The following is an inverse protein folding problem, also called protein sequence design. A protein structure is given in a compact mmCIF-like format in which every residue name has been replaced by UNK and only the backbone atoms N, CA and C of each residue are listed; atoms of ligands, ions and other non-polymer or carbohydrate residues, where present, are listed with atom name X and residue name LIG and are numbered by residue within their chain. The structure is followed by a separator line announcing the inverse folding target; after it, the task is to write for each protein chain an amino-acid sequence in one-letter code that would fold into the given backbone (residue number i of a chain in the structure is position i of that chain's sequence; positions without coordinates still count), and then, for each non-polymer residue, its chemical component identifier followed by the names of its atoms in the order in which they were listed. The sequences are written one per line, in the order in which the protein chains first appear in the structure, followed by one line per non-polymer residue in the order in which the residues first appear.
data_IF_308311473103
#
_entry.id   IF_308311473103
#
_cell.length_a   1.000
_cell.length_b   1.000
_cell.length_c   1.000
_cell.angle_alpha   90.00
_cell.angle_beta   90.00
_cell.angle_gamma   90.00
#
_symmetry.space_group_name_H-M   'P 1'
#
loop_
_entity.id
_entity.type
_entity.pdbx_description
1 polymer ?
#
# COMPACT_ATOMS: atom_id res chain seq x y z
N UNK A 1 15.45 34.37 13.64
CA UNK A 1 16.16 32.70 13.93
C UNK A 1 14.26 31.89 13.15
N UNK A 2 14.98 31.80 11.82
CA UNK A 2 13.76 31.51 10.69
C UNK A 2 13.77 29.89 10.34
N UNK A 3 12.66 29.40 11.03
CA UNK A 3 12.30 28.15 10.51
C UNK A 3 12.49 27.95 9.11
N UNK A 4 13.33 26.64 9.05
CA UNK A 4 13.56 26.18 7.47
C UNK A 4 14.04 24.68 7.32
N UNK A 5 12.67 23.79 7.80
CA UNK A 5 12.57 22.75 7.80
C UNK A 5 11.15 22.13 6.65
N UNK A 6 11.05 21.76 5.63
CA UNK A 6 10.29 21.25 4.81
C UNK A 6 10.41 21.56 3.74
N UNK A 7 12.36 21.85 3.12
CA UNK A 7 11.91 20.94 1.76
C UNK A 7 11.88 19.82 1.34
N UNK A 8 10.59 19.02 0.79
CA UNK A 8 10.37 17.62 0.70
C UNK A 8 12.20 17.43 -0.48
N UNK A 9 12.60 16.67 0.21
CA UNK A 9 13.74 15.98 -0.51
C UNK A 9 13.76 15.76 -2.02
N UNK A 10 13.52 16.44 -3.04
CA UNK A 10 13.35 15.63 -4.82
C UNK A 10 14.56 15.41 -4.97
N UNK A 11 14.00 14.13 -5.06
CA UNK A 11 15.11 12.98 -5.15
C UNK A 11 14.56 12.87 -7.00
N UNK A 12 15.22 12.49 -7.78
CA UNK A 12 15.33 12.34 -8.87
C UNK A 12 15.42 11.07 -9.27
N UNK A 13 14.66 9.63 -9.71
CA UNK A 13 15.28 8.28 -10.14
C UNK A 13 15.48 8.46 -11.19
N UNK A 14 16.43 8.10 -11.38
CA UNK A 14 17.29 7.47 -12.66
C UNK A 14 17.72 6.11 -12.82
N UNK A 15 17.27 5.96 -14.42
CA UNK A 15 16.87 4.48 -14.50
C UNK A 15 18.31 4.10 -15.60
N UNK A 16 19.34 2.70 -14.46
CA UNK A 16 20.56 2.67 -15.41
C UNK A 16 20.45 1.83 -16.91
N UNK A 17 19.24 0.79 -16.96
CA UNK A 17 18.96 0.33 -18.23
C UNK A 17 19.25 0.56 -19.90
N UNK A 18 19.68 2.00 -19.69
CA UNK A 18 19.62 2.80 -20.93
C UNK A 18 19.88 2.61 -22.07
N UNK A 19 20.19 1.30 -22.30
CA UNK A 19 21.67 1.36 -23.59
C UNK A 19 20.41 0.52 -25.11
N UNK A 20 19.08 -0.15 -24.83
CA UNK A 20 18.64 -0.60 -25.91
C UNK A 20 17.50 -0.19 -26.10
N UNK A 21 17.48 0.97 -26.17
CA UNK A 21 16.31 2.37 -26.85
C UNK A 21 16.06 3.65 -26.70
N UNK A 22 16.92 3.95 -27.23
CA UNK A 22 17.09 5.61 -27.42
C UNK A 22 15.95 6.93 -28.32
N UNK A 23 15.33 6.58 -27.83
CA UNK A 23 14.10 7.26 -28.57
C UNK A 23 12.78 7.22 -27.42
N UNK A 24 13.21 7.30 -26.40
CA UNK A 24 12.05 6.63 -25.24
C UNK A 24 11.84 7.45 -23.83
N UNK A 25 12.88 8.28 -23.87
CA UNK A 25 12.97 8.90 -22.48
C UNK A 25 13.67 10.51 -22.73
N UNK A 26 12.96 11.29 -22.25
CA UNK A 26 13.61 12.79 -22.24
C UNK A 26 14.23 13.39 -21.46
N UNK A 27 15.35 14.11 -21.60
CA UNK A 27 16.43 15.25 -20.98
C UNK A 27 16.99 14.15 -20.18
N UNK A 28 16.78 12.86 -19.60
CA UNK A 28 18.21 12.15 -18.87
C UNK A 28 19.32 11.63 -19.16
N UNK A 29 19.17 11.54 -20.73
CA UNK A 29 20.44 11.57 -21.66
C UNK A 29 21.35 12.66 -21.82
N UNK A 30 20.71 13.85 -21.41
CA UNK A 30 21.44 15.30 -21.37
C UNK A 30 22.56 15.33 -20.02
N UNK A 31 22.24 14.44 -18.70
CA UNK A 31 23.06 14.63 -17.78
C UNK A 31 24.17 13.38 -17.63
N UNK A 32 23.79 12.14 -18.33
CA UNK A 32 25.03 11.20 -18.53
C UNK A 32 26.05 12.03 -19.72
N UNK A 33 25.27 12.38 -20.69
CA UNK A 33 26.46 13.12 -21.96
C UNK A 33 27.16 14.70 -21.19
N UNK A 34 26.67 14.76 -20.71
CA UNK A 34 27.24 16.18 -19.73
C UNK A 34 28.70 15.39 -18.68
N UNK A 35 28.78 14.28 -17.95
CA UNK A 35 29.52 13.71 -18.00
C UNK A 35 30.50 13.19 -18.59
N UNK A 36 30.01 13.03 -19.73
CA UNK A 36 31.48 11.91 -20.73
C UNK A 36 31.96 13.51 -21.88
N UNK A 37 31.14 14.38 -21.25
CA UNK A 37 32.07 15.93 -22.11
C UNK A 37 33.72 16.17 -22.17
N UNK A 38 33.79 15.97 -20.70
CA UNK A 38 35.06 16.59 -20.39
C UNK A 38 35.49 15.83 -19.08
N UNK A 39 37.03 15.61 -18.27
CA UNK A 39 37.30 14.68 -17.31
C UNK A 39 37.52 15.83 -16.32
N UNK A 40 37.17 16.98 -16.25
CA UNK A 40 36.84 17.75 -15.37
C UNK A 40 35.27 18.24 -14.61
N UNK A 41 35.01 17.75 -15.89
CA UNK A 41 33.27 17.96 -15.47
C UNK A 41 33.03 16.88 -14.96
N UNK A 42 33.71 15.67 -15.54
CA UNK A 42 33.42 14.32 -14.57
C UNK A 42 33.61 14.42 -13.24
N UNK A 43 34.84 14.32 -12.71
CA UNK A 43 35.46 14.61 -11.64
C UNK A 43 34.49 15.24 -10.39
N UNK A 44 34.06 16.96 -10.85
CA UNK A 44 32.81 17.76 -10.48
C UNK A 44 31.86 17.35 -10.07
N UNK A 45 31.26 16.72 -11.18
CA UNK A 45 30.00 16.68 -10.97
C UNK A 45 29.23 15.23 -10.88
N UNK A 46 30.39 13.78 -10.35
CA UNK A 46 29.88 12.29 -10.64
C UNK A 46 29.79 12.07 -9.20
N UNK A 47 30.51 13.05 -8.17
CA UNK A 47 30.35 13.02 -6.50
C UNK A 47 28.70 13.88 -5.97
N UNK A 48 28.12 14.71 -6.58
CA UNK A 48 27.34 15.15 -6.86
C UNK A 48 25.78 14.39 -7.44
N UNK A 49 26.08 14.13 -8.76
CA UNK A 49 25.15 13.16 -9.30
C UNK A 49 24.56 11.79 -8.52
N UNK A 50 25.58 11.22 -8.07
CA UNK A 50 25.50 10.04 -7.58
C UNK A 50 25.52 10.17 -5.63
N UNK A 51 25.30 10.61 -5.00
CA UNK A 51 25.13 10.98 -3.64
C UNK A 51 23.88 11.58 -3.19
N UNK A 52 23.37 12.64 -4.87
CA UNK A 52 22.01 13.32 -4.50
C UNK A 52 20.99 12.68 -5.44
N UNK A 53 20.87 11.31 -5.99
CA UNK A 53 20.02 11.11 -6.70
C UNK A 53 19.64 9.02 -6.37
N UNK A 54 18.78 8.62 -6.98
CA UNK A 54 17.83 7.47 -6.60
C UNK A 54 18.32 6.94 -8.13
N UNK A 55 19.27 5.65 -8.24
CA UNK A 55 19.20 4.85 -8.94
C UNK A 55 18.39 3.63 -9.34
N UNK A 56 17.91 3.30 -9.94
CA UNK A 56 17.12 2.25 -10.01
C UNK A 56 17.58 1.68 -11.43
N UNK A 57 17.68 -0.20 -11.24
CA UNK A 57 18.46 -0.89 -12.27
C UNK A 57 17.52 -1.72 -11.77
N UNK A 58 16.53 -2.22 -13.60
CA UNK A 58 15.60 -3.57 -13.32
C UNK A 58 16.36 -4.30 -14.03
N UNK A 59 15.72 -5.93 -14.32
CA UNK A 59 16.68 -6.79 -15.04
C UNK A 59 15.53 -7.18 -16.01
N UNK A 60 15.84 -6.76 -17.35
CA UNK A 60 15.13 -7.03 -18.22
C UNK A 60 15.33 -8.11 -19.04
N UNK A 61 16.78 -9.25 -18.71
CA UNK A 61 17.21 -10.29 -19.42
C UNK A 61 18.75 -10.42 -19.44
N UNK A 62 19.70 -11.26 -19.60
CA UNK A 62 21.32 -11.66 -19.68
C UNK A 62 21.68 -10.09 -19.69
N UNK A 63 22.66 -9.57 -18.95
CA UNK A 63 23.87 -8.97 -19.31
C UNK A 63 23.02 -7.41 -18.96
N UNK A 64 21.35 -7.50 -18.38
CA UNK A 64 20.84 -6.03 -18.32
C UNK A 64 21.51 -4.94 -16.45
N UNK A 65 22.15 -5.63 -15.47
CA UNK A 65 22.60 -5.53 -14.63
C UNK A 65 24.18 -4.99 -14.63
N UNK A 66 24.65 -5.41 -16.11
CA UNK A 66 25.96 -4.93 -16.31
C UNK A 66 26.25 -3.44 -16.81
N UNK A 67 24.74 -2.92 -16.36
CA UNK A 67 25.22 -1.31 -16.63
C UNK A 67 25.84 -1.03 -15.40
N UNK A 68 25.64 -1.33 -13.90
CA UNK A 68 26.85 -1.27 -12.63
C UNK A 68 28.20 -1.77 -12.58
N UNK A 69 28.33 -2.52 -13.78
CA UNK A 69 30.16 -3.05 -14.26
C UNK A 69 30.73 -1.85 -14.82
N UNK A 70 29.76 -0.59 -15.48
CA UNK A 70 30.39 0.76 -15.90
C UNK A 70 30.52 1.64 -15.09
N UNK A 71 29.90 1.56 -13.93
CA UNK A 71 30.47 2.89 -12.81
C UNK A 71 31.34 2.87 -12.96
N UNK A 72 32.16 3.52 -12.74
CA UNK A 72 33.89 4.11 -12.05
C UNK A 72 33.37 3.60 -10.57
N UNK A 73 34.75 2.77 -10.07
CA UNK A 73 34.86 2.84 -8.58
C UNK A 73 34.14 4.58 -7.96
N UNK A 74 34.64 5.77 -8.24
CA UNK A 74 34.47 6.86 -7.97
C UNK A 74 32.61 6.97 -8.26
N UNK A 75 32.13 6.62 -8.98
CA UNK A 75 30.60 7.01 -9.07
C UNK A 75 30.05 5.97 -8.09
N UNK A 76 30.74 4.77 -7.53
CA UNK A 76 29.91 3.51 -6.61
C UNK A 76 30.68 4.17 -5.28
N UNK A 77 31.69 4.89 -5.44
CA UNK A 77 32.12 5.71 -3.77
C UNK A 77 31.05 6.45 -3.23
N UNK A 78 30.47 7.26 -4.33
CA UNK A 78 29.56 8.45 -4.30
C UNK A 78 28.29 7.72 -4.40
N UNK A 79 27.61 6.99 -4.42
CA UNK A 79 26.52 6.36 -4.72
C UNK A 79 25.81 6.34 -2.93
N UNK A 80 24.65 6.54 -3.29
CA UNK A 80 23.40 7.21 -1.77
C UNK A 80 22.60 6.38 -1.87
N UNK A 81 21.71 5.98 -3.08
CA UNK A 81 20.24 5.07 -2.90
C UNK A 81 20.60 4.36 -4.03
N UNK A 82 20.37 3.33 -4.43
CA UNK A 82 20.16 2.04 -5.07
C UNK A 82 18.95 1.49 -5.05
N UNK A 83 18.45 1.06 -6.17
CA UNK A 83 17.23 -0.10 -6.32
C UNK A 83 17.73 -0.86 -7.19
N UNK A 84 18.03 -2.17 -6.92
CA UNK A 84 17.67 -3.39 -8.02
C UNK A 84 16.35 -4.13 -7.84
N UNK A 85 15.69 -4.31 -9.24
CA UNK A 85 14.70 -5.23 -9.42
C UNK A 85 15.03 -6.16 -9.97
N UNK A 86 14.98 -7.75 -9.31
CA UNK A 86 14.82 -8.65 -10.57
C UNK A 86 14.09 -9.36 -10.95
N UNK A 87 12.53 -9.07 -10.45
CA UNK A 87 11.39 -8.57 -11.05
C UNK A 87 11.27 -8.67 -12.79
N UNK A 88 11.39 -9.64 -12.81
CA UNK A 88 11.28 -10.29 -14.88
C UNK A 88 9.37 -9.24 -15.22
N UNK A 89 9.32 -8.34 -15.60
CA UNK A 89 7.99 -8.04 -16.18
C UNK A 89 8.23 -9.01 -17.75
N UNK A 90 7.18 -9.91 -17.59
CA UNK A 90 7.22 -11.20 -18.61
C UNK A 90 6.93 -9.90 -19.78
N UNK A 91 7.55 -8.89 -20.22
CA UNK A 91 6.96 -8.28 -21.92
C UNK A 91 7.80 -9.20 -22.64
N UNK A 92 6.88 -9.88 -23.31
CA UNK A 92 7.01 -10.43 -24.46
C UNK A 92 7.14 -9.93 -25.42
N UNK A 93 8.32 -10.07 -25.83
CA UNK A 93 9.04 -9.29 -27.55
C UNK A 93 7.46 -9.37 -28.19
N UNK A 94 7.69 -7.65 -28.50
CA UNK A 94 6.83 -7.28 -30.17
C UNK A 94 5.25 -6.72 -30.32
N UNK A 95 4.81 -6.13 -29.17
CA UNK A 95 3.23 -5.73 -29.93
C UNK A 95 2.57 -4.80 -28.78
N UNK A 96 3.17 -3.62 -29.02
CA UNK A 96 2.92 -2.69 -28.19
C UNK A 96 3.25 -1.53 -27.40
N UNK A 97 2.83 -0.33 -27.26
CA UNK A 97 3.76 0.98 -26.57
C UNK A 97 3.06 0.58 -25.02
N UNK A 98 4.13 0.61 -23.92
CA UNK A 98 4.70 0.19 -22.66
C UNK A 98 3.55 1.25 -21.83
N UNK A 99 2.84 2.18 -22.16
CA UNK A 99 2.21 2.94 -21.48
C UNK A 99 0.53 2.49 -21.16
N UNK A 100 0.20 1.65 -21.41
CA UNK A 100 -1.05 1.41 -20.67
C UNK A 100 -1.41 -0.20 -20.33
N UNK A 101 -0.05 -1.36 -20.18
CA UNK A 101 0.31 -1.74 -19.81
C UNK A 101 0.51 -2.08 -18.04
N UNK A 102 -0.11 -1.86 -17.17
CA UNK A 102 0.47 -2.22 -15.41
C UNK A 102 0.74 -3.59 -15.66
N UNK A 103 2.16 -3.78 -15.48
CA UNK A 103 1.99 -4.97 -15.27
C UNK A 103 1.27 -6.11 -15.40
N UNK A 104 1.01 -7.15 -16.11
CA UNK A 104 0.68 -8.11 -15.40
C UNK A 104 1.48 -9.36 -14.34
N UNK A 105 1.24 -10.21 -13.72
CA UNK A 105 1.66 -10.31 -13.00
C UNK A 105 3.11 -11.04 -13.24
N UNK A 106 4.13 -10.25 -12.48
CA UNK A 106 5.17 -10.64 -12.96
C UNK A 106 4.90 -12.18 -12.18
N UNK A 107 6.02 -13.35 -12.79
CA UNK A 107 5.92 -14.49 -12.54
C UNK A 107 6.83 -14.40 -11.47
N UNK A 108 6.83 -14.82 -10.14
CA UNK A 108 7.75 -15.14 -9.49
C UNK A 108 9.30 -15.79 -9.86
N UNK A 109 9.93 -15.83 -9.02
CA UNK A 109 11.62 -16.32 -9.67
C UNK A 109 11.52 -17.78 -9.22
N UNK A 110 11.52 -19.10 -9.54
CA UNK A 110 11.98 -20.24 -8.94
C UNK A 110 12.91 -20.94 -9.69
N UNK A 111 13.47 -21.68 -8.21
CA UNK A 111 14.67 -22.49 -8.40
C UNK A 111 15.40 -23.27 -9.72
N UNK A 112 13.92 -23.65 -10.19
CA UNK A 112 13.88 -25.14 -11.38
C UNK A 112 13.77 -23.97 -12.66
N UNK A 113 13.55 -23.33 -12.75
CA UNK A 113 14.00 -22.11 -13.91
C UNK A 113 15.01 -21.65 -14.41
N UNK A 114 15.89 -22.03 -15.59
CA UNK A 114 17.11 -21.63 -16.14
C UNK A 114 17.45 -20.11 -15.99
N UNK A 115 16.63 -19.13 -16.95
CA UNK A 115 16.54 -17.96 -16.73
C UNK A 115 16.86 -17.34 -15.41
N UNK A 116 15.92 -17.93 -14.65
CA UNK A 116 15.84 -16.98 -13.21
C UNK A 116 17.56 -17.38 -12.83
N UNK A 117 17.49 -18.53 -12.61
CA UNK A 117 19.21 -19.14 -12.13
C UNK A 117 20.51 -17.98 -12.75
N UNK A 118 20.22 -17.65 -14.11
CA UNK A 118 20.80 -17.45 -14.80
C UNK A 118 20.83 -15.57 -14.40
N UNK A 119 19.94 -14.94 -14.50
CA UNK A 119 19.92 -14.14 -13.31
C UNK A 119 20.03 -13.35 -11.83
N UNK A 120 20.17 -14.39 -11.02
CA UNK A 120 20.67 -14.52 -10.04
C UNK A 120 22.38 -14.86 -10.00
N UNK A 121 22.45 -15.59 -10.91
CA UNK A 121 24.30 -15.62 -11.15
C UNK A 121 24.79 -14.55 -11.21
N UNK A 122 24.12 -13.41 -12.30
CA UNK A 122 24.36 -11.89 -12.79
C UNK A 122 24.20 -11.27 -11.67
N UNK A 123 23.18 -11.10 -10.57
CA UNK A 123 22.95 -10.75 -9.48
C UNK A 123 24.11 -10.72 -8.80
N UNK A 124 24.46 -12.16 -8.40
CA UNK A 124 25.48 -12.23 -7.77
C UNK A 124 27.18 -11.52 -8.13
N UNK A 125 27.60 -11.96 -8.94
CA UNK A 125 28.69 -11.17 -9.95
C UNK A 125 28.75 -9.50 -9.34
N UNK A 126 27.01 -8.45 -9.74
CA UNK A 126 26.93 -7.61 -9.34
C UNK A 126 27.13 -7.21 -8.25
N UNK A 127 26.73 -7.93 -7.33
CA UNK A 127 26.50 -7.76 -6.14
C UNK A 127 27.81 -7.57 -5.41
N UNK A 128 28.80 -8.87 -5.40
CA UNK A 128 30.45 -8.87 -4.67
C UNK A 128 30.76 -8.12 -5.69
N UNK A 129 31.13 -6.83 -6.65
CA UNK A 129 31.52 -5.95 -6.99
C UNK A 129 30.99 -4.69 -6.35
N UNK A 130 29.56 -5.01 -6.24
CA UNK A 130 28.83 -3.65 -5.45
C UNK A 130 29.89 -3.69 -4.39
N UNK A 131 29.60 -4.62 -3.24
CA UNK A 131 29.54 -4.62 -1.91
C UNK A 131 31.25 -4.49 -1.58
N UNK A 132 31.79 -4.66 -2.79
CA UNK A 132 33.51 -4.22 -2.78
C UNK A 132 33.89 -3.47 -2.83
N UNK A 133 33.29 -2.59 -3.49
CA UNK A 133 33.71 -1.01 -3.60
C UNK A 133 32.60 -0.19 -3.79
N UNK A 134 31.55 -0.10 -3.11
CA UNK A 134 30.43 0.89 -2.62
C UNK A 134 30.84 1.29 -1.14
N UNK A 135 31.01 2.89 -0.79
CA UNK A 135 31.07 3.53 0.31
C UNK A 135 29.64 2.81 1.13
N UNK A 136 29.78 1.54 2.10
CA UNK A 136 28.41 0.85 2.35
C UNK A 136 28.13 1.67 3.30
N UNK A 137 28.29 2.45 4.40
CA UNK A 137 27.97 2.98 5.47
C UNK A 137 26.49 4.22 5.41
N UNK A 138 26.75 4.25 3.56
CA UNK A 138 26.20 5.78 2.92
C UNK A 138 24.99 5.18 2.61
N UNK A 139 25.36 3.91 2.07
CA UNK A 139 24.01 3.80 0.88
C UNK A 139 22.96 2.88 1.72
N UNK A 140 21.39 3.69 1.12
CA UNK A 140 20.75 3.49 1.28
C UNK A 140 20.32 2.07 -0.43
N UNK A 141 20.07 1.26 0.33
CA UNK A 141 19.87 0.09 -0.66
C UNK A 141 18.70 -0.91 -0.82
N UNK A 142 18.10 -1.07 -2.05
CA UNK A 142 16.72 -1.85 -1.72
C UNK A 142 16.64 -3.14 -2.64
N UNK A 143 16.54 -4.19 -2.37
CA UNK A 143 16.24 -4.88 -3.47
C UNK A 143 15.30 -5.62 -3.40
N UNK A 144 14.40 -5.83 -5.10
CA UNK A 144 13.07 -6.48 -4.77
C UNK A 144 13.32 -7.85 -5.99
N UNK A 145 12.94 -8.87 -5.50
CA UNK A 145 12.98 -10.27 -6.17
C UNK A 145 11.74 -11.24 -5.75
N UNK A 146 10.69 -11.01 -6.32
CA UNK A 146 9.44 -11.68 -5.60
C UNK A 146 10.13 -13.38 -6.07
N UNK A 147 10.18 -14.52 -5.36
CA UNK A 147 10.08 -15.34 -5.37
C UNK A 147 9.29 -16.97 -5.16
N UNK A 148 9.49 -17.17 -5.52
CA UNK A 148 8.01 -18.73 -5.42
C UNK A 148 8.75 -19.54 -4.21
N UNK A 149 9.72 -19.81 -4.05
CA UNK A 149 10.17 -20.88 -2.84
C UNK A 149 11.50 -20.35 -2.48
N UNK A 150 11.64 -20.93 -1.00
CA UNK A 150 12.78 -20.61 -0.18
C UNK A 150 14.00 -20.89 -0.42
N UNK A 151 14.26 -21.70 -1.77
CA UNK A 151 15.60 -21.84 -2.07
C UNK A 151 15.93 -21.06 -2.88
N UNK A 152 15.51 -20.72 -3.96
CA UNK A 152 15.30 -19.31 -4.70
C UNK A 152 15.22 -18.12 -3.82
N UNK A 153 14.85 -17.97 -2.87
CA UNK A 153 14.66 -16.68 -1.93
C UNK A 153 16.09 -16.68 -1.23
N UNK A 154 16.51 -17.99 -0.75
CA UNK A 154 18.04 -17.90 -0.35
C UNK A 154 19.27 -17.86 -1.01
N UNK A 155 19.35 -17.77 -2.34
CA UNK A 155 19.85 -17.43 -3.50
C UNK A 155 20.34 -16.36 -4.11
N UNK A 156 18.59 -15.64 -4.24
CA UNK A 156 18.84 -14.10 -4.36
C UNK A 156 19.32 -13.27 -2.72
N UNK A 157 19.05 -13.68 -1.85
CA UNK A 157 19.92 -13.11 -0.69
C UNK A 157 21.09 -13.60 -0.41
N UNK A 158 22.25 -14.46 -1.53
CA UNK A 158 23.21 -15.03 -0.66
C UNK A 158 24.16 -14.12 -0.83
N UNK A 159 23.99 -13.10 -1.56
CA UNK A 159 25.03 -12.26 -2.26
C UNK A 159 25.51 -11.03 -0.69
N UNK A 160 24.29 -10.76 0.05
CA UNK A 160 24.49 -9.84 1.17
C UNK A 160 25.28 -10.76 2.20
N UNK A 161 25.92 -11.64 2.59
CA UNK A 161 26.64 -12.21 3.10
C UNK A 161 28.16 -12.18 3.32
N UNK A 162 27.97 -11.33 1.84
CA UNK A 162 29.86 -10.77 1.68
C UNK A 162 30.05 -9.66 2.07
N UNK A 163 29.04 -8.84 2.59
CA UNK A 163 29.19 -7.15 3.12
C UNK A 163 29.90 -7.39 4.10
N UNK A 164 31.27 -6.46 3.55
CA UNK A 164 32.40 -6.14 4.90
C UNK A 164 31.99 -4.83 5.65
N UNK A 165 31.19 -4.19 5.47
CA UNK A 165 30.85 -2.95 6.07
C UNK A 165 28.74 -2.81 5.92
N UNK A 166 28.45 -2.64 6.97
CA UNK A 166 27.14 -1.69 7.80
C UNK A 166 26.95 -0.92 6.60
N UNK A 167 25.61 -1.49 5.93
CA UNK A 167 24.20 -0.32 5.11
C UNK A 167 23.83 0.69 5.83
N UNK A 168 23.94 1.95 5.68
CA UNK A 168 22.94 2.94 5.99
C UNK A 168 21.61 2.41 6.39
N UNK A 169 20.97 1.79 5.24
CA UNK A 169 19.75 1.38 5.13
C UNK A 169 19.50 0.06 3.67
N UNK A 170 18.92 -0.83 4.62
CA UNK A 170 18.84 -2.16 3.18
C UNK A 170 17.28 -2.43 3.19
N UNK A 171 16.62 -2.48 2.73
CA UNK A 171 15.15 -2.75 2.45
C UNK A 171 15.26 -4.22 1.26
N UNK A 172 14.91 -4.93 2.14
CA UNK A 172 14.43 -6.48 0.71
C UNK A 172 12.87 -6.62 1.01
N UNK A 173 13.07 -7.01 -0.30
CA UNK A 173 11.84 -7.82 -0.49
C UNK A 173 11.73 -8.87 -1.54
N UNK A 174 11.20 -9.63 -0.94
CA UNK A 174 11.03 -11.49 -1.31
C UNK A 174 9.69 -11.70 -2.26
N UNK A 175 8.97 -11.32 -1.82
CA UNK A 175 7.42 -11.43 -2.45
C UNK A 175 6.81 -10.45 -2.85
N UNK A 176 5.86 -10.27 -4.10
CA UNK A 176 4.37 -9.57 -3.77
C UNK A 176 3.47 -9.81 -2.68
N UNK A 177 3.24 -11.15 -2.44
CA UNK A 177 1.98 -11.47 -1.56
C UNK A 177 2.37 -12.01 -0.04
N UNK A 178 1.89 -11.44 0.81
CA UNK A 178 2.50 -11.56 2.35
C UNK A 178 3.00 -13.59 2.67
N UNK A 179 4.31 -13.36 3.04
CA UNK A 179 4.81 -14.89 3.04
C UNK A 179 5.53 -14.73 4.11
N UNK A 180 5.59 -15.01 5.62
CA UNK A 180 6.06 -14.68 6.90
C UNK A 180 7.30 -15.26 7.09
N UNK A 181 7.74 -16.60 6.34
CA UNK A 181 9.21 -17.16 6.09
C UNK A 181 9.60 -16.24 4.96
N UNK A 182 9.02 -15.70 4.23
CA UNK A 182 10.25 -15.02 3.38
C UNK A 182 10.12 -14.25 3.74
N UNK A 183 9.25 -13.36 4.76
CA UNK A 183 9.49 -12.16 5.28
C UNK A 183 11.16 -12.23 6.24
N UNK A 184 10.68 -13.24 7.36
CA UNK A 184 11.60 -13.10 8.03
C UNK A 184 13.21 -13.75 7.87
N UNK A 185 13.21 -14.18 6.29
CA UNK A 185 14.39 -14.45 5.86
C UNK A 185 14.88 -12.76 5.38
N UNK A 186 14.09 -11.95 4.71
CA UNK A 186 14.41 -10.30 3.94
C UNK A 186 14.64 -9.75 5.32
N UNK A 187 14.02 -10.06 6.24
CA UNK A 187 14.19 -9.10 7.49
C UNK A 187 15.43 -9.78 8.30
N UNK A 188 15.90 -10.72 8.21
CA UNK A 188 16.94 -11.14 9.50
C UNK A 188 18.50 -10.88 8.24
N UNK A 189 18.53 -11.05 6.97
CA UNK A 189 19.50 -10.61 5.84
C UNK A 189 19.45 -9.26 6.16
N UNK A 190 18.60 -8.12 5.94
CA UNK A 190 18.38 -6.55 5.82
C UNK A 190 19.08 -6.57 7.14
N UNK A 191 18.42 -6.59 8.19
CA UNK A 191 19.40 -6.91 10.11
C UNK A 191 20.78 -6.67 9.88
N UNK A 192 21.21 -8.15 9.12
CA UNK A 192 22.79 -8.31 9.33
C UNK A 192 23.53 -7.62 7.88
N UNK A 193 23.14 -6.77 6.80
CA UNK A 193 23.70 -6.48 5.89
C UNK A 193 23.40 -4.92 6.79
N UNK A 194 23.03 -4.34 7.53
CA UNK A 194 23.15 -2.91 8.30
C UNK A 194 23.59 -3.28 9.38
N UNK A 195 24.60 -4.28 9.81
CA UNK A 195 25.62 -4.42 10.82
C UNK A 195 24.45 -4.68 12.29
N UNK A 196 23.18 -4.93 12.37
CA UNK A 196 22.31 -5.26 13.60
C UNK A 196 22.33 -6.22 13.71
N UNK A 197 22.99 -6.41 14.81
CA UNK A 197 23.58 -7.77 15.38
C UNK A 197 21.89 -7.84 16.27
N UNK A 198 21.34 -8.29 15.59
CA UNK A 198 20.17 -8.75 16.69
C UNK A 198 20.63 -9.89 17.62
N UNK A 199 20.71 -9.51 18.67
CA UNK A 199 20.44 -10.25 19.80
C UNK A 199 18.95 -10.59 19.96
N UNK A 200 18.46 -11.55 19.43
CA UNK A 200 16.72 -11.53 19.42
C UNK A 200 16.65 -11.91 21.13
N UNK A 201 16.31 -10.65 21.89
CA UNK A 201 15.65 -10.37 23.20
C UNK A 201 15.04 -12.17 23.45
N UNK A 202 15.60 -12.03 24.57
CA UNK A 202 15.47 -13.62 25.53
C UNK A 202 14.37 -13.59 25.99
N UNK A 203 13.09 -12.97 25.84
CA UNK A 203 12.26 -12.78 25.99
C UNK A 203 11.36 -11.45 24.83
N UNK A 204 10.16 -11.68 25.30
CA UNK A 204 9.56 -10.81 24.36
C UNK A 204 8.80 -9.60 25.05
N UNK A 205 9.04 -8.51 24.27
CA UNK A 205 9.14 -7.23 25.40
C UNK A 205 7.94 -7.39 26.12
N UNK A 206 7.75 -7.29 27.70
CA UNK A 206 6.59 -7.63 28.37
C UNK A 206 5.33 -6.31 28.28
N UNK A 207 5.09 -5.56 27.58
CA UNK A 207 4.42 -4.86 27.42
C UNK A 207 3.31 -4.61 28.60
N UNK A 208 2.19 -5.81 28.63
CA UNK A 208 1.33 -5.98 30.07
C UNK A 208 1.71 -5.69 31.08
N UNK A 209 3.14 -5.60 31.44
CA UNK A 209 3.56 -5.61 32.43
C UNK A 209 4.42 -4.55 33.20
N UNK A 210 4.24 -3.46 31.69
CA UNK A 210 4.24 -2.22 32.42
C UNK A 210 3.29 -1.55 33.19
N UNK A 211 3.26 -0.57 33.79
CA UNK A 211 2.69 0.16 34.82
C UNK A 211 1.50 0.52 34.13
N UNK A 212 0.37 1.17 34.26
CA UNK A 212 -0.87 1.58 33.13
C UNK A 212 -0.35 3.07 32.84
N UNK A 213 0.31 3.38 33.41
CA UNK A 213 0.66 5.21 33.13
C UNK A 213 1.57 5.35 31.91
N UNK A 214 2.72 4.00 32.27
CA UNK A 214 3.53 3.75 31.24
C UNK A 214 2.91 3.67 29.54
N UNK A 215 2.24 2.79 29.62
CA UNK A 215 1.27 2.10 28.87
C UNK A 215 0.88 3.23 28.05
N UNK A 216 -0.35 3.69 28.82
CA UNK A 216 -0.92 5.27 28.20
C UNK A 216 0.21 6.21 27.79
N UNK A 217 1.46 6.74 28.16
CA UNK A 217 2.44 7.26 28.02
C UNK A 217 2.72 6.82 26.24
N UNK A 218 2.87 6.14 26.53
CA UNK A 218 3.88 4.79 24.77
C UNK A 218 2.96 4.85 24.20
N UNK A 219 1.14 4.57 24.77
CA UNK A 219 0.18 4.93 23.37
C UNK A 219 -0.26 6.54 22.76
N UNK A 220 0.28 7.41 23.52
CA UNK A 220 0.97 8.65 23.01
C UNK A 220 1.56 9.36 22.20
N UNK A 221 2.46 8.62 22.45
CA UNK A 221 3.52 8.45 20.99
C UNK A 221 3.17 7.32 19.79
N UNK A 222 2.68 6.25 20.21
CA UNK A 222 2.34 5.50 19.61
C UNK A 222 1.02 5.56 18.29
N UNK A 223 0.97 5.25 17.40
CA UNK A 223 -0.21 5.36 16.54
C UNK A 223 -1.03 4.20 16.81
N UNK A 224 -1.86 4.00 17.09
CA UNK A 224 -2.81 2.85 17.69
C UNK A 224 -3.09 2.15 16.03
N UNK A 225 -2.62 1.65 15.50
CA UNK A 225 -2.47 1.25 14.01
C UNK A 225 -2.86 -0.48 14.50
N UNK A 226 -4.24 -0.62 13.99
CA UNK A 226 -4.32 -1.97 13.98
C UNK A 226 -3.69 -2.78 13.21
N UNK A 227 -2.68 -4.07 13.50
CA UNK A 227 -1.97 -4.68 12.44
C UNK A 227 -2.23 -4.84 10.63
N UNK A 228 -3.61 -4.45 10.10
CA UNK A 228 -4.07 -4.35 9.09
C UNK A 228 -5.12 -3.21 8.88
N UNK A 229 -4.95 -2.16 10.16
CA UNK A 229 -5.99 -1.00 10.14
C UNK A 229 -7.29 -1.29 10.14
N UNK A 230 -8.01 -2.58 10.34
CA UNK A 230 -9.19 -2.83 10.68
C UNK A 230 -9.70 -2.74 11.69
N UNK A 231 -10.68 -2.17 11.99
CA UNK A 231 -11.41 -1.60 13.26
C UNK A 231 -12.75 -2.24 12.93
N UNK A 232 -13.57 -3.20 12.91
CA UNK A 232 -15.18 -3.44 12.55
C UNK A 232 -15.82 -2.67 13.93
N UNK A 233 -16.85 -1.95 13.53
CA UNK A 233 -17.57 -1.77 14.96
C UNK A 233 -18.83 -2.31 14.58
N UNK A 234 -19.94 -3.34 15.54
CA UNK A 234 -20.88 -4.35 15.70
C UNK A 234 -21.78 -3.41 16.81
N UNK A 235 -23.33 -3.51 16.95
CA UNK A 235 -23.42 -3.00 17.97
C UNK A 235 -23.61 -3.95 19.30
N UNK A 236 -23.05 -5.20 19.31
CA UNK A 236 -23.29 -6.02 19.85
C UNK A 236 -22.00 -6.00 20.78
N UNK A 237 -20.60 -5.51 20.00
CA UNK A 237 -19.30 -6.18 20.81
C UNK A 237 -18.56 -4.56 20.64
N UNK A 238 -19.39 -3.56 20.53
CA UNK A 238 -18.62 -2.06 20.27
C UNK A 238 -17.16 -2.21 18.72
N UNK A 239 -17.00 -1.94 18.99
CA UNK A 239 -15.29 -1.46 18.08
C UNK A 239 -14.66 -2.92 18.46
N UNK A 240 -14.21 -3.73 17.25
CA UNK A 240 -13.44 -5.02 16.93
C UNK A 240 -12.71 -5.14 16.39
N UNK A 241 -11.33 -5.40 16.51
CA UNK A 241 -10.49 -6.39 15.08
C UNK A 241 -11.30 -7.47 14.97
N UNK A 242 -11.75 -7.92 13.78
CA UNK A 242 -12.08 -8.55 13.03
C UNK A 242 -11.02 -9.38 12.35
N UNK A 243 -10.28 -10.23 12.81
CA UNK A 243 -9.16 -10.34 11.51
C UNK A 243 -9.71 -11.32 10.37
N UNK A 244 -10.06 -10.96 9.27
CA UNK A 244 -10.97 -11.41 8.00
C UNK A 244 -9.78 -12.43 7.61
N UNK A 245 -10.08 -13.85 8.40
CA UNK A 245 -9.44 -14.81 7.77
C UNK A 245 -10.07 -15.17 6.13
N UNK A 246 -9.61 -14.42 5.41
CA UNK A 246 -10.47 -15.13 4.45
C UNK A 246 -10.53 -16.79 4.18
N UNK A 247 -12.01 -17.26 4.37
CA UNK A 247 -12.31 -18.42 3.89
C UNK A 247 -11.48 -19.35 3.35
N UNK A 248 -10.41 -20.33 3.44
CA UNK A 248 -9.90 -21.63 2.42
C UNK A 248 -10.91 -21.85 1.88
N UNK A 249 -11.32 -21.55 0.28
CA UNK A 249 -12.42 -22.07 -0.12
C UNK A 249 -11.60 -23.33 -1.43
N UNK A 250 -11.06 -24.40 -0.75
CA UNK A 250 -10.89 -25.29 -1.37
C UNK A 250 -11.72 -26.32 -1.22
N UNK A 251 -12.55 -26.53 -2.63
CA UNK A 251 -12.89 -28.20 -2.63
C UNK A 251 -14.51 -28.32 -2.09
N UNK A 252 -14.92 -29.10 -2.91
CA UNK A 252 -16.57 -29.18 -3.06
C UNK A 252 -16.42 -29.99 -1.59
N UNK A 253 -16.12 -30.88 -0.47
CA UNK A 253 -16.27 -31.20 0.19
C UNK A 253 -15.67 -30.18 1.86
N UNK A 254 -16.46 -29.93 2.67
CA UNK A 254 -16.86 -29.13 3.78
C UNK A 254 -15.04 -29.77 4.34
N UNK A 255 -13.84 -29.05 4.30
CA UNK A 255 -12.92 -29.39 5.49
C UNK A 255 -12.68 -27.95 5.76
N UNK A 256 -13.32 -28.10 7.13
CA UNK A 256 -13.00 -26.19 7.92
C UNK A 256 -11.13 -26.23 8.45
N UNK A 257 -10.50 -25.33 7.41
CA UNK A 257 -9.14 -25.12 8.10
C UNK A 257 -9.26 -24.69 9.44
N UNK A 258 -8.23 -25.20 9.94
CA UNK A 258 -7.95 -24.63 11.02
C UNK A 258 -6.99 -24.04 11.45
N UNK A 259 -6.64 -22.85 12.17
CA UNK A 259 -5.46 -21.78 12.27
C UNK A 259 -4.14 -22.48 12.39
N UNK A 260 -4.15 -23.83 12.29
CA UNK A 260 -2.75 -25.16 12.51
C UNK A 260 -2.57 -25.17 11.03
N UNK A 261 -3.65 -25.43 9.96
CA UNK A 261 -3.52 -25.68 8.62
C UNK A 261 -2.56 -25.31 7.55
N UNK A 262 -2.52 -23.80 8.05
CA UNK A 262 -1.32 -22.93 7.14
C UNK A 262 -0.16 -23.28 7.19
N UNK A 263 0.61 -24.05 8.07
CA UNK A 263 1.95 -24.28 8.51
C UNK A 263 2.25 -25.27 7.14
N UNK A 264 1.73 -26.29 6.68
CA UNK A 264 2.18 -27.00 5.41
C UNK A 264 1.77 -27.52 4.36
N UNK A 265 2.28 -27.14 3.52
CA UNK A 265 2.00 -27.87 1.83
C UNK A 265 1.67 -26.88 0.70
N UNK A 266 2.29 -27.12 -0.40
CA UNK A 266 2.14 -26.97 -1.64
C UNK A 266 1.21 -27.29 -2.29
N UNK A 267 0.10 -26.45 -3.39
CA UNK A 267 0.21 -27.34 -4.83
C UNK A 267 -0.65 -26.16 -5.74
N UNK A 268 -0.83 -25.85 -6.97
CA UNK A 268 -1.32 -24.66 -8.14
C UNK A 268 -2.50 -25.25 -8.22
N UNK A 269 -3.37 -24.27 -8.37
CA UNK A 269 -4.57 -23.80 -9.74
C UNK A 269 -5.07 -22.66 -9.12
N UNK A 270 -5.25 -22.07 -10.59
CA UNK A 270 -5.67 -20.64 -10.54
C UNK A 270 -7.44 -20.26 -10.61
N UNK A 271 -7.78 -19.50 -9.69
CA UNK A 271 -8.88 -18.28 -9.71
C UNK A 271 -10.51 -17.86 -10.95
N UNK A 272 -11.38 -17.74 -10.34
CA UNK A 272 -11.76 -16.06 -10.02
C UNK A 272 -12.38 -16.16 -8.39
N UNK A 273 -12.41 -14.20 -8.32
CA UNK A 273 -12.39 -13.90 -7.36
C UNK A 273 -13.55 -13.36 -6.72
N UNK A 274 -13.56 -13.37 -5.09
CA UNK A 274 -14.81 -12.83 -4.78
C UNK A 274 -14.79 -11.27 -4.14
N UNK A 275 -16.00 -11.10 -3.71
CA UNK A 275 -16.11 -9.37 -2.96
C UNK A 275 -16.43 -10.02 -1.46
N UNK A 276 -16.29 -9.04 -0.71
CA UNK A 276 -16.54 -8.90 0.48
C UNK A 276 -17.79 -7.69 1.01
N UNK A 277 -18.49 -8.45 1.39
CA UNK A 277 -19.98 -7.77 1.88
C UNK A 277 -20.18 -7.47 3.28
N UNK A 278 -20.89 -6.69 3.77
CA UNK A 278 -21.44 -6.28 4.91
C UNK A 278 -22.39 -7.33 5.39
N UNK A 279 -22.23 -8.63 5.95
CA UNK A 279 -23.31 -9.42 5.96
C UNK A 279 -24.45 -8.96 7.10
N UNK A 280 -25.75 -9.10 6.73
CA UNK A 280 -26.51 -8.96 7.63
C UNK A 280 -26.50 -10.88 8.60
N UNK A 281 -26.99 -10.51 10.09
CA UNK A 281 -26.82 -11.61 10.87
C UNK A 281 -27.93 -13.08 9.67
N UNK A 282 -27.31 -13.50 9.94
CA UNK A 282 -27.83 -15.09 9.45
C UNK A 282 -28.34 -16.13 10.31
N UNK A 283 -29.60 -16.53 10.87
CA UNK A 283 -29.83 -17.21 11.45
C UNK A 283 -29.96 -18.99 10.87
N UNK A 284 -28.74 -19.49 10.85
CA UNK A 284 -29.01 -20.96 10.90
C UNK A 284 -27.60 -21.48 12.18
N UNK A 285 -28.28 -22.28 12.75
CA UNK A 285 -27.49 -23.22 13.99
C UNK A 285 -26.76 -24.72 12.87
N UNK A 286 -26.11 -24.98 14.03
CA UNK A 286 -25.34 -26.05 14.14
C UNK A 286 -23.89 -26.71 13.84
N UNK A 287 -22.98 -25.98 14.36
CA UNK A 287 -21.47 -27.04 14.75
C UNK A 287 -21.22 -25.81 15.98
N UNK A 288 -20.86 -26.02 16.99
CA UNK A 288 -19.78 -24.92 17.83
C UNK A 288 -18.64 -24.95 17.53
N UNK A 289 -18.43 -23.90 16.33
CA UNK A 289 -16.63 -23.80 16.28
C UNK A 289 -16.86 -22.21 17.18
N UNK A 290 -15.72 -22.43 17.93
CA UNK A 290 -15.47 -20.88 19.05
C UNK A 290 -14.79 -19.91 17.73
N UNK A 291 -15.79 -18.61 17.77
CA UNK A 291 -15.50 -17.98 16.44
C UNK A 291 -13.56 -17.67 17.17
N UNK A 292 -12.82 -16.75 15.93
CA UNK A 292 -11.39 -16.02 16.42
C UNK A 292 -11.72 -15.36 17.32
N UNK A 293 -10.90 -14.53 18.45
CA UNK A 293 -10.91 -14.17 19.27
C UNK A 293 -11.11 -12.36 18.51
N UNK A 294 -12.25 -12.30 18.88
CA UNK A 294 -12.60 -10.62 18.36
C UNK A 294 -12.21 -9.59 19.43
N UNK A 295 -11.14 -9.17 19.39
CA UNK A 295 -10.23 -8.03 19.86
C UNK A 295 -11.08 -6.65 20.22
N UNK A 296 -12.04 -7.10 21.16
CA UNK A 296 -12.76 -5.70 21.35
C UNK A 296 -11.97 -4.52 22.13
N UNK A 297 -12.20 -3.43 21.52
CA UNK A 297 -11.29 -2.47 22.11
C UNK A 297 -11.75 -1.68 23.18
N UNK A 298 -11.17 -1.77 24.32
CA UNK A 298 -12.07 -1.15 26.02
C UNK A 298 -12.69 0.31 25.16
N UNK A 299 -13.48 0.58 26.02
CA UNK A 299 -14.73 1.69 25.55
C UNK A 299 -13.34 2.48 26.54
N UNK A 300 -12.50 2.87 27.69
CA UNK A 300 -11.50 3.72 28.07
C UNK A 300 -10.43 3.75 27.26
N UNK A 301 -10.33 3.72 25.84
CA UNK A 301 -9.37 4.32 24.90
C UNK A 301 -9.98 4.53 24.09
N UNK A 302 -11.08 4.68 23.63
CA UNK A 302 -11.90 5.56 22.53
C UNK A 302 -12.07 6.72 22.40
N UNK A 303 -11.73 7.29 23.91
CA UNK A 303 -11.20 8.87 23.56
C UNK A 303 -9.98 9.81 23.63
N UNK A 304 -8.74 8.76 23.27
CA UNK A 304 -7.63 8.21 22.78
C UNK A 304 -7.27 8.12 21.09
N UNK A 305 -8.33 8.29 20.88
CA UNK A 305 -8.49 8.41 18.75
C UNK A 305 -8.50 10.01 18.27
N UNK A 306 -7.35 9.86 17.60
CA UNK A 306 -6.84 10.82 17.07
C UNK A 306 -7.94 11.41 15.72
N UNK A 307 -7.59 10.06 15.06
CA UNK A 307 -7.89 9.57 13.66
C UNK A 307 -8.63 8.61 13.58
N UNK A 308 -10.05 8.66 13.00
CA UNK A 308 -11.22 8.20 12.53
C UNK A 308 -11.09 7.73 10.76
N UNK A 309 -11.56 6.53 10.11
CA UNK A 309 -11.96 6.33 8.93
C UNK A 309 -12.64 5.21 9.03
N UNK A 310 -14.41 5.80 8.21
CA UNK A 310 -15.11 5.26 7.73
C UNK A 310 -15.16 4.62 6.43
N UNK A 311 -15.08 3.55 6.01
CA UNK A 311 -15.40 3.14 4.28
C UNK A 311 -16.51 2.32 4.40
N UNK A 312 -17.82 3.10 3.62
CA UNK A 312 -18.69 2.67 3.23
C UNK A 312 -18.58 2.02 1.88
N UNK A 313 -18.67 0.44 1.75
CA UNK A 313 -18.47 -0.36 0.22
C UNK A 313 -19.45 0.23 -0.62
N UNK A 314 -19.15 -0.25 -1.53
CA UNK A 314 -19.88 0.63 -3.18
C UNK A 314 -21.31 -0.09 -3.10
N UNK A 315 -22.38 1.45 -3.25
CA UNK A 315 -23.86 0.87 -2.78
C UNK A 315 -23.92 0.43 -4.29
N UNK A 316 -23.89 -1.32 -4.28
CA UNK A 316 -24.84 -2.04 -5.68
C UNK A 316 -26.19 -1.50 -4.96
N UNK A 317 -27.17 -1.90 -3.85
CA UNK A 317 -28.26 -1.33 -3.72
C UNK A 317 -28.75 -0.37 -2.70
N UNK A 318 -30.11 0.39 -2.60
CA UNK A 318 -30.48 0.85 -1.44
C UNK A 318 -30.38 0.61 0.10
N UNK A 319 -29.59 -0.05 0.51
CA UNK A 319 -29.03 -1.02 2.09
C UNK A 319 -29.20 0.00 2.88
N UNK A 320 -29.46 1.12 3.14
CA UNK A 320 -29.19 2.21 3.74
C UNK A 320 -30.56 3.09 3.87
N UNK A 321 -31.95 2.37 3.53
CA UNK A 321 -33.29 2.95 3.63
C UNK A 321 -33.31 3.31 5.39
N UNK A 322 -34.20 3.96 5.68
CA UNK A 322 -34.32 4.52 7.04
C UNK A 322 -34.80 3.13 7.86
N UNK A 323 -35.21 2.49 7.58
CA UNK A 323 -35.96 1.06 7.91
C UNK A 323 -34.91 -0.15 8.12
N UNK A 324 -33.60 -0.12 7.27
CA UNK A 324 -33.03 -0.84 7.48
C UNK A 324 -31.97 -0.77 8.17
N UNK A 325 -31.76 -2.14 9.00
CA UNK A 325 -30.73 -2.29 10.04
C UNK A 325 -29.89 -1.74 9.90
N UNK A 326 -29.03 -1.88 8.65
CA UNK A 326 -27.92 -1.06 8.64
C UNK A 326 -27.58 0.60 8.54
N UNK A 327 -28.77 0.97 8.36
CA UNK A 327 -29.12 2.40 8.37
C UNK A 327 -29.46 2.50 9.87
N UNK A 328 -29.97 2.16 10.77
CA UNK A 328 -30.37 1.94 11.73
C UNK A 328 -29.24 2.12 13.30
N UNK A 329 -27.95 0.67 12.24
CA UNK A 329 -26.90 1.16 13.10
C UNK A 329 -25.87 1.88 12.89
N UNK A 330 -25.83 2.55 11.68
CA UNK A 330 -25.30 3.73 11.55
C UNK A 330 -25.96 4.87 12.25
N UNK A 331 -26.71 5.18 12.29
CA UNK A 331 -27.56 6.27 13.51
C UNK A 331 -26.97 5.97 14.76
N UNK A 332 -27.04 4.60 15.20
CA UNK A 332 -26.22 4.15 16.88
C UNK A 332 -24.89 4.69 16.64
N UNK A 333 -23.84 4.33 15.88
CA UNK A 333 -22.18 4.49 15.39
C UNK A 333 -21.98 5.65 16.16
N UNK A 334 -23.00 7.22 15.42
CA UNK A 334 -22.54 8.03 14.81
C UNK A 334 -23.12 9.07 16.52
N UNK A 335 -24.56 8.30 17.45
CA UNK A 335 -24.72 8.90 18.50
C UNK A 335 -23.78 8.34 19.51
N UNK A 336 -23.14 6.78 19.69
CA UNK A 336 -21.88 6.72 20.20
C UNK A 336 -20.62 7.76 20.08
N UNK A 337 -20.32 7.86 19.06
CA UNK A 337 -18.95 8.87 18.84
C UNK A 337 -19.45 10.15 19.60
N UNK A 338 -20.45 10.38 19.26
CA UNK A 338 -21.13 12.00 20.04
C UNK A 338 -20.40 12.41 21.41
N UNK A 339 -20.52 10.35 22.14
CA UNK A 339 -20.97 10.38 23.72
C UNK A 339 -19.39 10.04 24.01
N UNK A 340 -18.74 8.95 23.15
CA UNK A 340 -17.25 8.19 23.40
C UNK A 340 -15.85 8.69 23.07
N UNK A 341 -16.29 9.83 22.17
CA UNK A 341 -14.51 10.57 21.00
C UNK A 341 -14.49 12.32 22.00
N UNK A 342 -13.33 12.61 21.44
CA UNK A 342 -12.96 13.90 22.33
C UNK A 342 -13.19 14.89 20.87
N UNK A 343 -14.25 14.64 20.21
CA UNK A 343 -14.38 15.42 18.78
C UNK A 343 -13.24 16.52 18.69
N UNK A 344 -12.94 17.54 19.28
CA UNK A 344 -11.93 18.01 19.11
C UNK A 344 -10.73 17.55 19.27
N UNK A 345 -10.21 16.53 19.02
CA UNK A 345 -9.27 16.29 18.86
C UNK A 345 -9.06 15.00 18.00
N UNK A 346 -10.46 14.63 17.24
CA UNK A 346 -10.51 13.51 16.44
C UNK A 346 -11.12 14.24 15.06
N UNK A 347 -9.72 13.87 13.92
CA UNK A 347 -9.71 13.51 12.44
C UNK A 347 -10.95 12.86 12.47
N UNK A 348 -12.37 13.26 11.45
CA UNK A 348 -12.64 12.24 11.01
C UNK A 348 -12.88 12.11 9.72
N UNK A 349 -12.28 11.16 8.71
CA UNK A 349 -12.90 10.67 7.27
C UNK A 349 -14.10 9.82 6.54
N UNK A 350 -14.57 10.16 6.22
CA UNK A 350 -15.33 9.46 5.42
C UNK A 350 -15.11 9.02 3.66
N UNK A 351 -14.93 7.68 3.41
CA UNK A 351 -14.69 7.11 2.18
C UNK A 351 -16.45 6.62 2.07
N UNK A 352 -16.59 6.77 0.37
CA UNK A 352 -17.62 6.30 -0.39
C UNK A 352 -17.35 5.81 -1.36
N UNK A 353 -17.01 4.25 -1.45
CA UNK A 353 -15.81 3.53 -2.20
C UNK A 353 -16.93 3.01 -3.61
N UNK A 354 -16.55 3.61 -4.79
CA UNK A 354 -16.79 3.47 -5.70
C UNK A 354 -16.42 1.80 -6.16
N UNK A 355 -17.14 1.15 -6.91
CA UNK A 355 -16.70 -0.39 -7.86
C UNK A 355 -15.68 -0.08 -8.55
N UNK A 356 -15.36 1.12 -8.91
CA UNK A 356 -14.23 0.96 -9.77
C UNK A 356 -12.79 1.25 -9.03
N UNK A 357 -12.62 1.22 -7.95
CA UNK A 357 -11.33 0.73 -6.57
C UNK A 357 -11.13 -0.49 -6.88
N UNK A 358 -11.87 -1.42 -7.10
CA UNK A 358 -12.46 -3.16 -7.31
C UNK A 358 -12.03 -3.77 -8.12
N UNK A 359 -12.16 -2.72 -9.58
CA UNK A 359 -12.45 -3.04 -10.92
C UNK A 359 -11.49 -2.73 -11.69
N UNK A 360 -10.27 -3.76 -11.13
CA UNK A 360 -8.96 -4.41 -12.41
C UNK A 360 -9.41 -5.15 -12.47
N UNK A 361 -10.23 -6.14 -12.49
CA UNK A 361 -10.94 -7.06 -12.76
C UNK A 361 -12.02 -6.63 -13.90
N UNK A 362 -10.97 -7.06 -15.07
CA UNK A 362 -11.93 -6.66 -16.76
C UNK A 362 -13.17 -7.77 -16.90
N UNK A 363 -14.25 -8.44 -15.77
CA UNK A 363 -15.07 -9.56 -15.49
C UNK A 363 -16.12 -8.16 -14.68
N UNK A 364 -15.96 -7.14 -14.76
CA UNK A 364 -17.10 -6.69 -14.14
C UNK A 364 -18.41 -7.05 -14.82
N UNK A 365 -19.58 -7.30 -14.95
CA UNK A 365 -20.84 -7.96 -15.91
C UNK A 365 -20.82 -6.30 -16.14
N UNK A 366 -21.38 -6.43 -17.74
CA UNK A 366 -22.24 -5.12 -18.19
C UNK A 366 -23.08 -4.34 -17.64
N UNK A 367 -23.29 -5.07 -16.72
CA UNK A 367 -24.48 -4.20 -15.67
C UNK A 367 -24.14 -3.05 -15.12
N UNK A 368 -22.33 -3.38 -14.82
CA UNK A 368 -21.75 -1.59 -14.14
C UNK A 368 -21.89 -0.66 -15.24
N UNK A 369 -21.66 -1.51 -16.30
CA UNK A 369 -21.53 0.15 -17.10
C UNK A 369 -22.34 0.99 -17.68
N UNK A 370 -23.31 0.95 -17.32
CA UNK A 370 -24.60 1.99 -17.80
C UNK A 370 -25.59 2.13 -16.78
N UNK A 371 -25.07 3.01 -15.62
CA UNK A 371 -26.34 3.65 -14.56
C UNK A 371 -27.34 4.52 -15.27
N UNK A 372 -28.21 4.06 -15.12
CA UNK A 372 -29.35 4.92 -15.61
C UNK A 372 -29.49 6.21 -14.70
N UNK A 373 -29.82 7.45 -15.28
CA UNK A 373 -30.29 8.60 -14.42
C UNK A 373 -30.91 8.58 -12.67
N UNK A 374 -32.01 7.83 -12.36
CA UNK A 374 -32.72 7.70 -11.59
C UNK A 374 -31.76 6.95 -10.53
N UNK A 375 -30.65 6.18 -10.95
CA UNK A 375 -29.76 5.37 -10.13
C UNK A 375 -28.71 6.46 -9.68
N UNK A 376 -28.18 7.19 -10.21
CA UNK A 376 -27.55 8.36 -9.80
C UNK A 376 -28.14 9.41 -8.85
N UNK A 377 -29.25 9.23 -8.92
CA UNK A 377 -30.09 10.05 -8.12
C UNK A 377 -30.15 8.96 -6.91
N UNK A 378 -30.73 7.90 -7.19
CA UNK A 378 -30.43 6.85 -5.29
C UNK A 378 -29.09 6.81 -5.12
N UNK A 379 -27.93 7.16 -5.57
CA UNK A 379 -26.93 7.11 -5.24
C UNK A 379 -26.50 8.39 -4.39
N UNK A 380 -26.45 9.43 -4.92
CA UNK A 380 -27.02 10.53 -4.42
C UNK A 380 -27.24 11.08 -3.02
N UNK A 381 -28.66 10.47 -2.73
CA UNK A 381 -29.59 9.98 -1.62
C UNK A 381 -28.62 9.18 -0.52
N UNK A 382 -28.73 7.88 -1.11
CA UNK A 382 -27.33 7.02 0.13
C UNK A 382 -25.87 8.02 0.40
N UNK A 383 -25.53 8.81 -0.32
CA UNK A 383 -24.60 9.66 0.13
C UNK A 383 -24.76 10.71 1.40
N UNK A 384 -26.26 11.40 1.26
CA UNK A 384 -26.63 12.15 1.54
C UNK A 384 -27.14 11.79 2.94
N UNK A 385 -27.86 10.21 3.23
CA UNK A 385 -27.88 9.70 4.78
C UNK A 385 -26.76 9.19 5.04
N UNK A 386 -25.55 8.73 4.58
CA UNK A 386 -24.40 8.81 5.19
C UNK A 386 -23.90 10.10 5.56
N UNK A 387 -23.93 11.32 5.10
CA UNK A 387 -23.41 12.31 5.79
C UNK A 387 -24.64 12.71 6.96
N UNK A 388 -25.97 13.26 6.38
CA UNK A 388 -26.42 13.81 7.38
C UNK A 388 -26.66 13.52 8.92
N UNK A 389 -26.61 12.51 9.80
CA UNK A 389 -26.35 11.63 10.85
C UNK A 389 -24.86 12.91 11.73
N UNK A 390 -23.76 12.72 10.52
CA UNK A 390 -22.41 13.58 11.03
C UNK A 390 -22.35 15.14 11.35
N UNK A 391 -23.69 15.40 11.00
CA UNK A 391 -24.21 16.78 11.52
C UNK A 391 -24.22 17.37 12.81
N UNK A 392 -24.81 16.19 13.50
CA UNK A 392 -25.36 16.21 14.81
C UNK A 392 -23.33 16.50 15.93
N UNK A 393 -22.40 15.89 14.80
CA UNK A 393 -21.15 15.65 15.61
C UNK A 393 -20.48 17.42 15.96
N UNK A 394 -20.90 17.67 16.78
CA UNK A 394 -20.47 19.32 17.08
C UNK A 394 -18.82 19.28 17.35
N UNK A 395 -18.24 20.02 17.14
CA UNK A 395 -16.95 20.11 17.60
C UNK A 395 -16.03 18.99 17.19
N UNK A 396 -15.62 18.79 15.76
CA UNK A 396 -14.84 17.75 15.25
C UNK A 396 -13.98 18.71 14.85
N UNK A 397 -12.36 18.17 15.12
CA UNK A 397 -11.26 18.96 14.44
C UNK A 397 -11.15 19.36 12.95
N UNK A 398 -10.83 17.95 12.46
CA UNK A 398 -11.21 17.87 11.02
C UNK A 398 -12.55 16.92 10.50
N UNK A 399 -12.92 17.13 9.18
CA UNK A 399 -13.68 16.21 8.37
C UNK A 399 -13.07 15.86 7.22
N UNK A 400 -13.17 14.98 6.75
CA UNK A 400 -12.44 15.15 5.22
C UNK A 400 -14.09 13.65 4.38
N UNK A 401 -13.86 13.98 3.41
CA UNK A 401 -15.85 13.35 2.79
C UNK A 401 -14.87 12.78 1.21
N UNK A 402 -14.84 11.67 1.63
CA UNK A 402 -14.08 11.22 -0.26
C UNK A 402 -15.43 10.12 -0.99
N UNK A 403 -15.88 11.11 -1.81
CA UNK A 403 -17.25 10.46 -2.15
C UNK A 403 -16.98 10.34 -4.29
N UNK A 404 -17.75 9.51 -4.34
CA UNK A 404 -17.15 9.36 -6.21
C UNK A 404 -18.72 10.34 -6.46
N UNK A 405 -18.37 10.90 -7.81
CA UNK A 405 -19.58 11.47 -8.29
C UNK A 405 -20.58 10.38 -8.79
N UNK A 406 -22.11 10.63 -8.47
CA UNK A 406 -22.79 9.55 -8.70
C UNK A 406 -23.29 8.93 -9.87
N UNK A 407 -23.25 10.35 -10.95
CA UNK A 407 -23.26 10.53 -12.50
C UNK A 407 -22.04 9.94 -13.33
N UNK A 408 -20.98 9.72 -12.56
CA UNK A 408 -20.01 9.39 -13.70
C UNK A 408 -20.29 8.14 -14.38
N UNK A 409 -20.70 7.58 -14.38
CA UNK A 409 -21.29 6.09 -14.79
C UNK A 409 -22.24 6.21 -15.76
N UNK A 410 -23.45 7.43 -15.97
CA UNK A 410 -24.04 7.57 -16.78
C UNK A 410 -23.62 7.78 -18.40
N UNK A 411 -23.61 6.99 -18.98
CA UNK A 411 -23.06 6.76 -20.69
C UNK A 411 -23.35 7.89 -21.11
N UNK A 412 -24.64 8.35 -21.38
CA UNK A 412 -24.34 9.84 -21.89
C UNK A 412 -23.59 10.80 -21.44
N UNK A 413 -22.96 11.18 -20.18
CA UNK A 413 -22.38 11.77 -19.69
C UNK A 413 -20.56 11.45 -20.21
N UNK A 414 -20.23 10.03 -20.23
CA UNK A 414 -19.46 9.52 -19.87
C UNK A 414 -18.06 9.99 -21.24
N UNK A 415 -18.77 9.87 -22.27
CA UNK A 415 -18.21 10.45 -23.40
C UNK A 415 -17.97 11.82 -23.73
N UNK A 416 -18.68 12.43 -23.11
CA UNK A 416 -18.14 14.30 -22.98
C UNK A 416 -16.81 14.13 -21.61
N UNK A 417 -16.81 13.06 -20.38
CA UNK A 417 -16.29 13.66 -19.60
C UNK A 417 -14.62 13.45 -19.84
N UNK A 418 -14.20 12.43 -20.45
CA UNK A 418 -12.61 12.28 -20.04
C UNK A 418 -12.21 13.29 -20.41
N UNK A 419 -12.46 14.66 -20.91
CA UNK A 419 -11.64 15.42 -21.98
C UNK A 419 -12.18 16.59 -21.06
N UNK A 420 -12.73 17.18 -20.37
CA UNK A 420 -13.35 18.45 -19.47
C UNK A 420 -12.87 18.56 -18.51
N UNK A 421 -12.15 19.44 -17.77
CA UNK A 421 -11.29 19.79 -16.49
C UNK A 421 -12.51 20.41 -15.98
N UNK A 422 -13.48 20.50 -16.01
CA UNK A 422 -14.85 20.95 -15.22
C UNK A 422 -15.38 19.65 -14.54
N UNK A 423 -15.06 18.66 -14.96
CA UNK A 423 -15.56 17.37 -13.97
C UNK A 423 -15.26 17.37 -13.16
N UNK A 424 -13.35 17.35 -13.11
CA UNK A 424 -12.68 17.40 -11.77
C UNK A 424 -13.47 18.42 -10.94
N UNK A 425 -13.39 19.52 -11.43
CA UNK A 425 -14.44 20.17 -10.46
C UNK A 425 -15.48 19.90 -9.87
N UNK A 426 -16.62 18.99 -10.52
CA UNK A 426 -17.38 18.84 -10.32
C UNK A 426 -17.72 17.99 -9.38
N UNK A 427 -16.34 16.78 -8.89
CA UNK A 427 -16.33 15.90 -8.02
C UNK A 427 -16.12 16.50 -6.87
N UNK A 428 -14.55 17.11 -7.22
CA UNK A 428 -14.33 17.68 -5.84
C UNK A 428 -15.79 18.89 -5.17
N UNK A 429 -16.21 18.98 -5.62
CA UNK A 429 -17.53 19.54 -5.13
C UNK A 429 -18.33 19.12 -4.65
N UNK A 430 -18.61 17.42 -4.70
CA UNK A 430 -19.43 16.98 -3.96
C UNK A 430 -18.55 16.66 -2.48
N UNK A 431 -17.30 16.34 -2.55
CA UNK A 431 -16.78 16.03 -1.12
C UNK A 431 -17.15 17.70 -0.35
N UNK A 432 -16.67 18.51 -0.71
CA UNK A 432 -16.60 19.83 -0.59
C UNK A 432 -18.03 20.23 0.27
N UNK A 433 -19.08 19.68 -0.75
CA UNK A 433 -20.45 20.22 -0.52
C UNK A 433 -20.51 19.18 1.16
N UNK A 434 -20.17 18.02 1.42
CA UNK A 434 -20.67 17.22 2.19
C UNK A 434 -19.92 17.70 3.57
N UNK A 435 -18.55 18.23 3.12
CA UNK A 435 -17.76 18.63 4.45
C UNK A 435 -18.18 20.07 4.78
N UNK A 436 -18.37 20.89 4.24
CA UNK A 436 -19.19 21.92 4.68
C UNK A 436 -20.66 22.24 4.98
N UNK A 437 -21.37 20.79 5.10
CA UNK A 437 -22.50 20.19 5.67
C UNK A 437 -22.62 19.85 7.02
N UNK A 438 -21.08 19.32 7.23
CA UNK A 438 -21.15 18.42 8.72
C UNK A 438 -20.17 19.84 9.87
N UNK A 439 -19.23 20.34 8.77
CA UNK A 439 -17.97 21.43 9.48
C UNK A 439 -18.83 22.57 9.17
N UNK A 440 -19.40 23.28 8.51
CA UNK A 440 -20.14 24.49 8.54
C UNK A 440 -19.07 25.44 7.22
N UNK A 441 -19.91 25.96 6.50
CA UNK A 441 -19.87 26.55 5.51
C UNK A 441 -18.19 27.32 5.23
N UNK A 442 -17.54 27.87 6.32
CA UNK A 442 -16.02 28.25 6.55
C UNK A 442 -15.25 27.18 6.60
N UNK A 443 -15.50 26.05 6.34
CA UNK A 443 -14.69 24.67 6.37
C UNK A 443 -14.01 24.83 4.73
N UNK A 444 -13.01 24.53 4.54
CA UNK A 444 -12.13 24.05 3.64
C UNK A 444 -10.90 23.15 4.02
N UNK A 445 -10.76 21.96 3.45
CA UNK A 445 -10.41 20.98 3.64
C UNK A 445 -9.15 20.90 2.94
N UNK A 446 -8.62 21.79 1.67
CA UNK A 446 -7.72 22.20 1.47
C UNK A 446 -6.92 23.05 1.90
N UNK A 447 -6.86 23.38 3.30
CA UNK A 447 -5.86 24.01 3.91
C UNK A 447 -5.64 23.58 5.08
N UNK A 448 -6.35 22.13 5.30
CA UNK A 448 -6.30 21.52 6.56
C UNK A 448 -5.25 20.03 6.52
N UNK A 449 -4.65 20.27 5.83
CA UNK A 449 -3.54 19.12 5.28
C UNK A 449 -3.76 17.96 5.39
N UNK A 450 -5.05 17.51 4.42
CA UNK A 450 -5.21 16.11 4.29
C UNK A 450 -4.72 15.32 4.09
N UNK A 451 -4.98 14.39 5.17
CA UNK A 451 -4.06 13.34 5.60
C UNK A 451 -3.62 12.18 4.08
N UNK A 452 -2.38 11.30 3.81
CA UNK A 452 -2.54 10.91 2.73
C UNK A 452 -3.41 10.03 2.45
N UNK A 453 -3.58 9.45 1.01
CA UNK A 453 -5.11 8.76 0.52
C UNK A 453 -4.78 7.56 1.59
N UNK A 454 -6.36 7.13 1.75
CA UNK A 454 -5.99 5.38 2.64
C UNK A 454 -5.41 4.70 1.74
N UNK A 455 -4.88 3.76 2.87
CA UNK A 455 -4.22 2.77 2.14
C UNK A 455 -5.28 1.86 1.63
N UNK A 456 -6.78 1.95 2.02
CA UNK A 456 -7.71 0.94 1.34
C UNK A 456 -7.77 1.15 0.17
N UNK A 457 -7.62 2.36 -0.48
CA UNK A 457 -7.84 3.23 -1.90
C UNK A 457 -6.14 2.55 -2.39
N UNK A 458 -5.30 2.86 -1.88
CA UNK A 458 -3.89 2.03 -2.35
C UNK A 458 -3.65 0.74 -2.87
N UNK A 459 -4.06 -0.27 -1.77
CA UNK A 459 -4.02 -1.71 -1.86
C UNK A 459 -5.11 -2.15 -2.90
N UNK A 460 -4.86 -1.90 -3.99
CA UNK A 460 -5.55 -2.32 -5.04
C UNK A 460 -3.86 -3.37 -5.44
N UNK A 461 -4.56 -4.99 -5.70
CA UNK A 461 -3.22 -6.02 -5.72
C UNK A 461 -2.37 -6.00 -6.93
#
# INVERSE_FOLDING_TARGET
MADLHDYTDQRVDLSLNHESNPQKFGDNHSILRLLFTCRTTYTELCPILYSTNHFIIDYQGKGSLHALFRLSNTALIAMRSLTVQLNMTAIGANTLPRFFFRNGPTQPFRATCREHLDALTEWEEVASRLFTHCSLPNLHFRFVCDVADIECATKAVKPFSSIAFPLAQCDIRLGRDPNPVLEDIAQNVAKRAMGIHFNPPLSAFRFLDLPVEIKLHLLKYTDLITPNLEIEWCPEKGFAVEYAMAPCHFSEEWIVCTPHSHYTSNSDAAKPTPALIMRPPSVVADTPLTPPPVIVIPRSVIHFLRFIEIVFPPFEKDYLLTLEPAYQQWLQTVASMENELHLAKVTLRVYMADLNICAQDQRLPDYYHRIAEERGIILERMHERVIQPLTELKGLSKFFVHSVWPFARVEALTRWHQADPKFVAVNKNMGDKYEKLVMGASYNSVLMNEPPISQWLTLTP
#
